data_IF_676062270461
#
_entry.id   IF_676062270461
#
_cell.length_a   1.000
_cell.length_b   1.000
_cell.length_c   1.000
_cell.angle_alpha   90.00
_cell.angle_beta   90.00
_cell.angle_gamma   90.00
#
_symmetry.space_group_name_H-M   'P 1'
#
loop_
_entity.id
_entity.type
_entity.pdbx_description
1 polymer ?
#
# COMPACT_ATOMS: atom_id res chain seq x y z
N UNK A 1 -7.57 -0.12 17.97
CA UNK A 1 -5.82 -0.16 18.16
C UNK A 1 -5.45 1.40 17.41
N UNK A 2 -4.72 1.93 17.78
CA UNK A 2 -3.88 3.49 17.65
C UNK A 2 -3.25 3.45 16.19
N UNK A 3 -3.58 4.73 15.31
CA UNK A 3 -3.41 5.10 13.93
C UNK A 3 -1.63 4.38 13.84
N UNK A 4 -0.65 4.66 14.71
CA UNK A 4 0.47 4.59 14.77
C UNK A 4 1.02 3.21 15.20
N UNK A 5 0.12 2.44 15.85
CA UNK A 5 0.37 0.97 15.77
C UNK A 5 0.19 0.35 14.77
N UNK A 6 -1.30 0.65 13.92
CA UNK A 6 -1.98 -0.15 13.03
C UNK A 6 -0.52 0.30 11.50
N UNK A 7 -0.44 1.65 11.59
CA UNK A 7 0.68 1.86 10.75
C UNK A 7 2.41 0.88 10.91
N UNK A 8 3.03 0.61 12.31
CA UNK A 8 4.13 0.32 12.93
C UNK A 8 3.36 -1.06 12.09
N UNK A 9 3.34 -1.72 12.21
CA UNK A 9 2.20 -3.49 11.54
C UNK A 9 2.34 -3.95 10.36
N UNK A 10 1.83 -2.38 9.68
CA UNK A 10 1.79 -2.31 7.88
C UNK A 10 3.35 -2.55 8.09
N UNK A 11 3.93 -1.44 8.64
CA UNK A 11 5.46 -1.47 7.79
C UNK A 11 6.40 -2.85 8.37
N UNK A 12 6.05 -3.53 9.48
CA UNK A 12 6.90 -5.04 10.11
C UNK A 12 6.48 -5.50 8.60
N UNK A 13 4.98 -5.77 8.76
CA UNK A 13 4.98 -7.15 7.56
C UNK A 13 5.26 -6.62 6.19
N UNK A 14 4.96 -5.70 5.74
CA UNK A 14 6.04 -5.22 4.39
C UNK A 14 7.24 -5.75 4.55
N UNK A 15 8.09 -5.54 5.62
CA UNK A 15 9.68 -5.43 5.73
C UNK A 15 9.91 -7.06 5.72
N UNK A 16 8.63 -8.05 5.90
CA UNK A 16 8.78 -9.06 6.21
C UNK A 16 8.08 -9.97 4.83
N UNK A 17 7.23 -9.66 4.40
CA UNK A 17 6.79 -10.53 2.70
C UNK A 17 7.69 -9.68 1.49
N UNK A 18 7.87 -8.61 1.56
CA UNK A 18 7.70 -7.74 0.45
C UNK A 18 9.32 -7.78 -0.42
N UNK A 19 9.46 -8.35 -1.44
CA UNK A 19 10.87 -8.22 -2.27
C UNK A 19 11.38 -7.17 -2.20
N UNK A 20 13.07 -7.36 -2.26
CA UNK A 20 13.49 -6.13 -2.58
C UNK A 20 13.05 -5.21 -3.97
N UNK A 21 13.42 -3.97 -3.60
CA UNK A 21 13.25 -2.63 -4.82
C UNK A 21 11.58 -2.48 -4.62
N UNK A 22 10.88 -2.97 -3.40
CA UNK A 22 9.25 -2.74 -3.30
C UNK A 22 9.60 -0.73 -2.98
N UNK A 23 8.24 -0.22 -2.87
CA UNK A 23 7.87 0.78 -2.63
C UNK A 23 6.33 0.53 -1.90
N UNK A 24 5.96 0.59 -0.43
CA UNK A 24 4.79 0.91 -0.02
C UNK A 24 4.97 2.70 0.41
N UNK A 25 3.14 2.57 0.31
CA UNK A 25 2.80 4.19 0.27
C UNK A 25 1.26 3.79 0.87
N UNK A 26 1.24 5.22 2.15
CA UNK A 26 -0.17 5.59 2.22
C UNK A 26 -0.68 6.67 1.36
N UNK A 27 -1.71 6.22 1.18
CA UNK A 27 -2.61 6.94 0.21
C UNK A 27 -4.01 7.30 1.37
N UNK A 28 -5.11 8.84 0.63
CA UNK A 28 -6.15 8.54 1.16
C UNK A 28 -6.54 9.64 2.57
N UNK A 29 -7.74 9.42 3.08
CA UNK A 29 -7.93 10.02 4.39
C UNK A 29 -6.79 9.47 5.62
N UNK A 30 -6.42 8.43 5.26
CA UNK A 30 -5.49 8.20 6.55
C UNK A 30 -4.22 9.29 6.35
N UNK A 31 -3.92 9.23 5.24
CA UNK A 31 -2.61 10.44 4.80
C UNK A 31 -2.97 11.56 4.88
N UNK A 32 -4.34 11.62 4.32
CA UNK A 32 -4.26 13.52 4.64
C UNK A 32 -4.92 13.88 5.84
N UNK A 33 -5.28 12.85 7.38
CA UNK A 33 -5.60 13.13 8.11
C UNK A 33 -6.90 13.73 8.33
N UNK A 34 -7.72 13.66 7.60
CA UNK A 34 -8.88 13.85 7.47
C UNK A 34 -10.00 12.22 7.80
N UNK A 35 -9.15 11.58 8.28
CA UNK A 35 -9.99 10.01 8.72
C UNK A 35 -10.40 10.02 9.58
N UNK A 36 -11.65 9.07 9.84
CA UNK A 36 -12.48 8.85 11.22
C UNK A 36 -12.09 7.65 11.11
N UNK A 37 -12.98 6.77 12.49
CA UNK A 37 -13.20 5.47 12.82
C UNK A 37 -13.76 4.53 12.11
N UNK A 38 -13.36 3.60 11.01
CA UNK A 38 -13.66 3.25 10.62
C UNK A 38 -13.49 3.30 8.77
N UNK A 39 -12.57 4.43 8.92
CA UNK A 39 -12.17 4.51 7.35
C UNK A 39 -10.83 3.21 6.88
N UNK A 40 -10.94 2.98 5.79
CA UNK A 40 -10.15 2.25 5.19
C UNK A 40 -9.10 3.01 4.75
N UNK A 41 -8.02 1.59 4.86
CA UNK A 41 -6.08 2.20 4.85
C UNK A 41 -6.11 2.20 3.28
N UNK A 42 -5.90 3.07 2.91
CA UNK A 42 -5.68 3.01 1.34
C UNK A 42 -4.23 2.93 1.29
N UNK A 43 -3.68 1.96 1.01
CA UNK A 43 -2.16 1.38 0.28
C UNK A 43 -1.56 1.37 -1.05
N UNK A 44 -0.43 2.09 -1.63
CA UNK A 44 -0.32 1.73 -3.00
C UNK A 44 0.89 1.27 -3.13
N UNK A 45 1.02 -0.12 -3.84
CA UNK A 45 2.60 -1.06 -3.62
C UNK A 45 2.84 -1.22 -4.75
N UNK A 46 3.82 -0.74 -5.43
CA UNK A 46 4.39 -0.70 -6.23
C UNK A 46 6.11 -1.84 -6.18
N UNK A 47 5.83 -2.90 -7.11
CA UNK A 47 7.20 -3.83 -6.98
C UNK A 47 7.95 -3.31 -8.52
N UNK A 48 9.41 -3.39 -8.06
CA UNK A 48 10.28 -3.38 -8.91
C UNK A 48 10.12 -4.74 -9.65
N UNK A 49 9.61 -5.29 -10.82
CA UNK A 49 9.66 -6.13 -11.76
C UNK A 49 8.80 -5.55 -13.33
N UNK A 50 9.35 -6.07 -14.36
CA UNK A 50 8.98 -6.13 -15.70
C UNK A 50 7.70 -5.60 -15.71
N UNK A 51 6.70 -6.76 -15.24
CA UNK A 51 5.30 -6.76 -15.35
C UNK A 51 4.55 -7.82 -14.06
N UNK A 52 3.39 -7.62 -13.65
CA UNK A 52 2.89 -8.05 -12.77
C UNK A 52 2.30 -9.75 -13.03
N UNK A 53 2.62 -10.88 -12.16
CA UNK A 53 1.82 -11.58 -12.39
C UNK A 53 1.01 -12.22 -11.60
N UNK A 54 0.14 -13.03 -11.83
CA UNK A 54 -0.95 -13.57 -10.90
C UNK A 54 -0.57 -13.77 -9.33
N UNK A 55 0.69 -14.36 -8.99
CA UNK A 55 1.22 -15.42 -7.89
C UNK A 55 1.63 -13.96 -7.20
N UNK A 56 1.73 -12.84 -7.75
CA UNK A 56 2.03 -11.26 -7.26
C UNK A 56 1.20 -11.06 -5.69
N UNK A 57 -0.12 -10.91 -6.24
CA UNK A 57 -0.79 -10.58 -5.42
C UNK A 57 -1.26 -11.79 -4.54
N UNK A 58 -1.16 -13.01 -4.65
CA UNK A 58 -1.15 -13.84 -2.91
C UNK A 58 0.35 -13.56 -2.60
N UNK A 59 1.72 -13.60 -3.17
CA UNK A 59 2.71 -13.57 -1.98
C UNK A 59 2.80 -12.36 -1.38
N UNK A 60 2.46 -10.79 -2.14
CA UNK A 60 2.46 -9.39 -1.31
C UNK A 60 2.15 -8.63 -0.83
N UNK A 61 0.82 -8.89 -1.74
CA UNK A 61 -0.80 -8.00 -1.66
C UNK A 61 -1.51 -8.37 -0.46
N UNK A 62 -1.75 -9.88 -0.92
CA UNK A 62 -2.65 -10.56 0.29
C UNK A 62 -2.58 -10.38 1.47
N UNK A 63 -1.15 -10.74 2.12
CA UNK A 63 -0.70 -10.98 3.15
C UNK A 63 -0.83 -9.01 3.89
N UNK A 64 -0.79 -8.19 3.11
CA UNK A 64 -1.13 -6.95 3.75
C UNK A 64 -2.11 -6.70 3.92
N UNK A 65 -3.46 -7.12 2.74
CA UNK A 65 -4.90 -7.29 3.07
C UNK A 65 -5.60 -7.84 4.07
N UNK A 66 -4.58 -8.98 4.52
CA UNK A 66 -5.91 -9.90 5.41
C UNK A 66 -4.83 -9.61 6.82
N UNK A 67 -3.77 -9.21 6.84
CA UNK A 67 -3.50 -8.61 8.36
C UNK A 67 -4.28 -7.69 9.25
N UNK A 68 -5.36 -6.74 8.05
CA UNK A 68 -5.81 -6.07 8.87
C UNK A 68 -7.21 -7.05 9.99
N UNK A 69 -7.35 -7.71 9.25
CA UNK A 69 -8.87 -8.77 9.84
C UNK A 69 -8.60 -8.88 11.02
N UNK A 70 -6.91 -9.11 11.34
CA UNK A 70 -6.66 -9.64 12.88
C UNK A 70 -6.94 -8.54 14.04
N UNK A 71 -7.05 -7.41 13.45
CA UNK A 71 -7.20 -5.94 14.61
C UNK A 71 -8.31 -5.51 13.64
N UNK A 72 -9.35 -5.82 13.32
CA UNK A 72 -10.40 -5.20 12.83
C UNK A 72 -10.18 -4.24 11.75
N UNK A 73 -9.50 -4.52 11.09
CA UNK A 73 -9.35 -2.70 10.23
C UNK A 73 -9.54 -3.08 8.81
N UNK A 74 -9.61 -2.38 8.11
CA UNK A 74 -10.05 -2.85 6.37
C UNK A 74 -9.03 -1.64 5.82
N UNK A 75 -7.88 -2.94 5.13
CA UNK A 75 -6.63 -2.77 4.59
C UNK A 75 -7.09 -3.17 3.12
N UNK A 76 -6.64 -1.82 2.09
CA UNK A 76 -6.62 -1.79 0.79
C UNK A 76 -5.55 -1.89 -0.01
N UNK A 77 -5.32 -2.66 -0.77
CA UNK A 77 -3.93 -2.38 -1.52
C UNK A 77 -3.48 -2.56 -3.10
N UNK A 78 -3.47 -1.30 -3.34
CA UNK A 78 -3.42 -1.23 -5.50
C UNK A 78 -1.91 -1.56 -5.89
N UNK A 79 -2.05 -2.53 -6.35
CA UNK A 79 -0.43 -3.02 -6.97
C UNK A 79 0.09 -2.43 -8.01
N UNK A 80 0.84 -2.17 -8.75
CA UNK A 80 1.38 -1.92 -9.95
C UNK A 80 2.93 -1.75 -9.87
N UNK A 81 3.41 -2.21 -11.09
CA UNK A 81 4.54 -2.38 -11.37
C UNK A 81 5.17 -1.09 -11.02
N UNK A 82 6.09 -0.64 -10.78
CA UNK A 82 7.44 0.99 -10.85
C UNK A 82 7.03 1.43 -12.12
N UNK A 83 7.46 0.57 -13.08
CA UNK A 83 7.25 0.95 -14.56
C UNK A 83 6.08 1.66 -14.88
N UNK A 84 5.04 0.93 -14.84
CA UNK A 84 3.39 0.81 -14.98
C UNK A 84 3.10 2.29 -14.12
N UNK A 85 3.66 2.70 -12.81
CA UNK A 85 2.77 3.81 -12.11
C UNK A 85 3.84 4.89 -12.87
N UNK A 86 5.01 4.65 -12.91
CA UNK A 86 5.53 6.35 -13.24
C UNK A 86 5.96 6.89 -14.70
N UNK A 87 5.85 5.37 -15.70
CA UNK A 87 5.95 5.97 -16.93
C UNK A 87 4.24 6.14 -17.71
N UNK A 88 3.34 6.16 -16.84
CA UNK A 88 1.71 5.73 -17.76
C UNK A 88 1.02 5.08 -18.71
N UNK A 89 0.07 5.62 -19.43
CA UNK A 89 -0.66 6.56 -19.41
C UNK A 89 -1.19 6.87 -17.51
N UNK A 90 -1.30 8.10 -17.20
CA UNK A 90 -1.50 8.16 -16.01
C UNK A 90 -3.22 9.05 -15.62
N UNK A 91 -4.08 8.15 -15.08
CA UNK A 91 -5.29 8.28 -14.92
C UNK A 91 -5.55 9.29 -13.61
N UNK A 92 -6.90 10.05 -13.40
CA UNK A 92 -7.17 11.23 -12.59
C UNK A 92 -6.52 10.43 -10.78
N UNK A 93 -6.82 8.84 -10.41
CA UNK A 93 -6.33 8.08 -9.48
C UNK A 93 -4.58 8.40 -9.19
N UNK A 94 -3.98 8.53 -10.72
CA UNK A 94 -2.55 8.44 -10.56
C UNK A 94 -2.25 9.81 -9.55
N UNK A 95 -3.03 11.07 -9.98
CA UNK A 95 -2.47 11.90 -9.66
C UNK A 95 -3.02 12.50 -8.18
N UNK A 96 -4.11 12.00 -7.93
CA UNK A 96 -4.76 11.98 -6.55
C UNK A 96 -3.59 11.40 -5.60
N UNK A 97 -2.93 9.96 -6.05
CA UNK A 97 -2.12 9.04 -5.33
C UNK A 97 -1.29 10.15 -5.03
N UNK A 98 -0.57 10.61 -6.10
CA UNK A 98 0.13 10.95 -5.92
C UNK A 98 0.28 12.35 -5.06
N UNK A 99 -0.44 13.19 -4.91
CA UNK A 99 -0.93 14.68 -3.89
C UNK A 99 -0.57 13.83 -2.36
N UNK A 100 -1.05 13.19 -2.13
CA UNK A 100 -1.77 12.48 -0.40
C UNK A 100 -0.72 11.58 -0.10
N UNK A 101 0.39 10.82 -1.46
CA UNK A 101 0.99 9.65 -0.43
C UNK A 101 1.82 9.66 0.22
N UNK A 102 2.55 8.77 1.27
CA UNK A 102 3.13 8.78 2.04
C UNK A 102 4.38 7.76 2.00
N UNK A 103 5.13 7.57 2.59
CA UNK A 103 6.15 6.36 2.55
C UNK A 103 6.05 5.55 3.87
N UNK A 104 5.48 4.42 3.00
CA UNK A 104 5.61 3.71 4.52
C UNK A 104 6.96 2.34 4.77
N UNK A 105 6.70 2.43 3.71
CA UNK A 105 8.59 1.41 3.65
C UNK A 105 9.03 1.03 2.11
N UNK A 106 10.09 1.19 1.91
CA UNK A 106 11.07 0.79 0.58
C UNK A 106 12.44 0.34 0.78
N UNK A 107 13.00 -0.88 -0.06
CA UNK A 107 13.67 -1.42 0.11
C UNK A 107 14.73 -1.42 -0.88
#
# INVERSE_FOLDING_TARGET
METKQVLDRIRQRAKDVLPQGSSLYLYGSRARGDAHEGSDWDLLLLLDKPKLEFEDFGKYSYPLMTMGWDFGEDIRVHTYTKGEWNDGPHPMFYFNVEEDKKVLYES
#
